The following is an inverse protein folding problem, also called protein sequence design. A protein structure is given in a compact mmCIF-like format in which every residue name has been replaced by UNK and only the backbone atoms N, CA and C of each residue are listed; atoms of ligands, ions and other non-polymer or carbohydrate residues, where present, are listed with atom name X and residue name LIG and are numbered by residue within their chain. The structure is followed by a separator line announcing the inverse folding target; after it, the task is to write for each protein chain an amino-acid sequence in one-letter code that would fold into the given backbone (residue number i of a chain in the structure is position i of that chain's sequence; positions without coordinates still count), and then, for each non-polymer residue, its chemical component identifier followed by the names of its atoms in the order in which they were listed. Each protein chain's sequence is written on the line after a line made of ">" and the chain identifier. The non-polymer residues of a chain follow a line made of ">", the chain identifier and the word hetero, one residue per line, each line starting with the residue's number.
data_IF_195755316601
#
_entry.id   IF_195755316601
#
_cell.length_a   1.000
_cell.length_b   1.000
_cell.length_c   1.000
_cell.angle_alpha   90.00
_cell.angle_beta   90.00
_cell.angle_gamma   90.00
#
_symmetry.space_group_name_H-M   'P 1'
#
loop_
_entity.id
_entity.type
_entity.pdbx_description
1 polymer ?
#
# COMPACT_ATOMS: atom_id res chain seq x y z
N UNK A 1 63.62 -2.78 -56.34
CA UNK A 1 62.72 -1.74 -55.25
C UNK A 1 61.79 -1.64 -55.10
N UNK A 2 60.96 -2.72 -54.47
CA UNK A 2 59.81 -2.56 -54.01
C UNK A 2 59.28 -2.56 -52.60
N UNK A 3 59.00 -1.41 -52.37
CA UNK A 3 58.08 -0.55 -50.69
C UNK A 3 57.00 -1.38 -50.36
N UNK A 4 57.23 -2.58 -49.25
CA UNK A 4 56.07 -3.05 -48.82
C UNK A 4 55.00 -2.13 -47.94
N UNK A 5 53.80 -2.04 -48.32
CA UNK A 5 52.75 -1.43 -47.34
C UNK A 5 52.68 -1.47 -45.69
N UNK A 6 52.98 -0.31 -45.10
CA UNK A 6 52.76 -0.88 -43.87
C UNK A 6 51.74 -0.88 -43.44
N UNK A 7 51.13 -2.12 -42.92
CA UNK A 7 49.59 -2.77 -41.95
C UNK A 7 49.79 -1.73 -40.64
N UNK A 8 49.12 -0.73 -40.70
CA UNK A 8 49.12 0.01 -39.31
C UNK A 8 47.94 -1.00 -38.50
N UNK A 9 48.14 -1.55 -37.18
CA UNK A 9 47.74 -2.28 -36.21
C UNK A 9 46.58 -1.62 -35.50
N UNK A 10 45.16 -1.87 -35.88
CA UNK A 10 44.21 -1.02 -34.91
C UNK A 10 43.97 -1.89 -33.84
N UNK A 11 44.14 -1.43 -33.02
CA UNK A 11 44.11 -2.11 -31.70
C UNK A 11 42.83 -2.18 -31.02
N UNK A 12 42.39 -3.08 -31.00
CA UNK A 12 40.62 -4.05 -31.11
C UNK A 12 40.25 -3.88 -29.69
N UNK A 13 41.43 -3.61 -28.72
CA UNK A 13 41.38 -3.92 -27.16
C UNK A 13 40.62 -2.75 -26.65
N UNK A 14 41.20 -1.42 -26.97
CA UNK A 14 40.35 0.19 -26.57
C UNK A 14 38.49 -0.12 -26.47
N UNK A 15 38.19 -0.28 -28.08
CA UNK A 15 36.98 -0.15 -28.13
C UNK A 15 36.37 -1.00 -26.72
N UNK A 16 36.35 -2.04 -27.15
CA UNK A 16 35.58 -3.66 -26.12
C UNK A 16 35.99 -2.83 -24.92
N UNK A 17 36.48 -2.04 -24.52
CA UNK A 17 36.72 -1.58 -22.98
C UNK A 17 35.70 0.09 -22.51
N UNK A 18 35.57 0.03 -23.95
CA UNK A 18 34.79 1.34 -23.61
C UNK A 18 33.17 1.09 -23.78
N UNK A 19 32.71 -0.03 -24.28
CA UNK A 19 31.41 -0.62 -23.90
C UNK A 19 31.01 -1.13 -22.73
N UNK A 20 32.51 -1.45 -22.47
CA UNK A 20 31.57 -2.48 -20.94
C UNK A 20 31.79 -1.02 -19.86
N UNK A 21 32.78 -0.44 -20.02
CA UNK A 21 32.21 0.88 -19.05
C UNK A 21 31.06 1.96 -19.16
N UNK A 22 30.38 2.09 -20.15
CA UNK A 22 29.35 2.62 -20.96
C UNK A 22 27.91 1.70 -20.24
N UNK A 23 28.01 0.54 -19.59
CA UNK A 23 27.44 -0.22 -19.39
C UNK A 23 27.09 -0.60 -17.81
N UNK A 24 27.76 0.54 -17.12
CA UNK A 24 27.84 0.18 -15.79
C UNK A 24 27.40 1.76 -15.31
N UNK A 25 26.73 2.68 -16.07
CA UNK A 25 26.47 4.14 -15.47
C UNK A 25 24.55 3.91 -15.20
N UNK A 26 23.58 2.87 -15.06
CA UNK A 26 22.63 2.86 -15.29
C UNK A 26 22.24 2.66 -13.76
N UNK A 27 22.59 3.03 -13.16
CA UNK A 27 21.84 3.01 -11.71
C UNK A 27 20.28 3.87 -11.52
N UNK A 28 19.46 2.95 -11.33
CA UNK A 28 18.26 3.55 -11.59
C UNK A 28 18.25 4.29 -10.02
N UNK A 29 17.88 5.82 -10.39
CA UNK A 29 17.95 6.89 -8.91
C UNK A 29 16.79 6.28 -8.52
N UNK A 30 16.48 5.04 -7.57
CA UNK A 30 15.19 4.76 -6.82
C UNK A 30 15.11 6.03 -6.42
N UNK A 31 14.09 7.03 -6.89
CA UNK A 31 13.36 8.13 -5.90
C UNK A 31 12.50 7.69 -4.75
N UNK A 32 13.50 8.12 -3.59
CA UNK A 32 12.77 8.51 -2.13
C UNK A 32 11.77 9.14 -2.62
N UNK A 33 10.42 9.13 -2.92
CA UNK A 33 9.34 9.48 -2.76
C UNK A 33 8.86 9.75 -1.38
N UNK A 34 8.98 11.04 -1.04
CA UNK A 34 8.30 10.70 0.59
C UNK A 34 6.99 10.14 0.88
N UNK A 35 7.24 9.27 1.27
CA UNK A 35 6.14 8.09 1.97
C UNK A 35 5.14 9.42 2.90
N UNK A 36 3.67 9.41 2.26
CA UNK A 36 2.52 10.08 2.99
C UNK A 36 2.79 10.14 4.65
N UNK A 37 3.20 10.83 5.55
CA UNK A 37 3.02 10.16 7.13
C UNK A 37 1.28 10.10 6.99
N UNK A 38 1.05 9.20 7.11
CA UNK A 38 -0.33 8.43 7.84
C UNK A 38 -0.18 9.55 9.12
N UNK A 39 -1.25 11.09 8.58
CA UNK A 39 -1.56 11.57 10.00
C UNK A 39 -2.56 10.63 10.51
N UNK A 40 -2.24 11.14 12.25
CA UNK A 40 -3.12 10.63 13.11
C UNK A 40 -4.68 11.29 13.03
N UNK A 41 -5.79 10.01 12.60
CA UNK A 41 -7.47 10.60 12.50
C UNK A 41 -7.29 11.53 14.13
N UNK A 42 -8.17 13.02 13.62
CA UNK A 42 -8.81 13.28 15.47
C UNK A 42 -9.51 12.25 15.63
N UNK A 43 -9.20 12.89 17.45
CA UNK A 43 -10.03 11.89 17.64
C UNK A 43 -11.18 12.04 19.08
N UNK A 44 -12.61 11.57 18.89
CA UNK A 44 -13.55 12.32 19.74
C UNK A 44 -13.89 11.09 20.60
N UNK A 45 -13.87 11.68 21.74
CA UNK A 45 -13.55 10.63 22.92
C UNK A 45 -15.28 10.59 23.96
N UNK A 46 -16.32 10.04 23.30
CA UNK A 46 -17.67 9.50 24.13
C UNK A 46 -17.57 8.57 25.25
N UNK A 47 -18.58 8.81 26.03
CA UNK A 47 -19.03 7.77 27.00
C UNK A 47 -20.30 6.75 26.92
N UNK A 48 -20.38 5.22 26.86
CA UNK A 48 -21.58 4.88 27.47
C UNK A 48 -21.77 4.65 28.75
N UNK A 49 -22.74 5.05 29.61
CA UNK A 49 -23.27 4.81 30.72
C UNK A 49 -24.68 3.88 30.51
N UNK A 50 -24.61 3.39 31.94
CA UNK A 50 -26.31 2.78 31.77
C UNK A 50 -27.11 3.75 31.62
N UNK A 51 -27.43 3.02 30.12
CA UNK A 51 -28.84 3.61 29.64
C UNK A 51 -28.90 5.25 28.69
N UNK A 52 -27.51 5.85 28.51
CA UNK A 52 -27.37 6.42 28.09
C UNK A 52 -26.11 6.92 27.16
N UNK A 53 -25.67 7.45 25.96
CA UNK A 53 -24.63 8.11 25.63
C UNK A 53 -23.93 9.44 26.02
N UNK A 54 -22.79 9.36 26.24
CA UNK A 54 -22.54 11.11 26.71
C UNK A 54 -21.30 11.05 26.15
N UNK A 55 -21.71 12.60 25.26
CA UNK A 55 -22.80 13.22 25.11
C UNK A 55 -23.63 12.36 24.06
N UNK A 56 -24.83 12.77 24.61
CA UNK A 56 -26.38 12.22 23.33
C UNK A 56 -26.07 12.85 21.96
N UNK A 57 -25.56 13.60 21.51
CA UNK A 57 -25.15 14.37 20.36
C UNK A 57 -23.41 15.07 20.05
N UNK A 58 -23.03 14.46 19.19
CA UNK A 58 -21.58 14.49 18.63
C UNK A 58 -21.44 14.99 16.97
N UNK A 59 -20.89 16.15 17.66
CA UNK A 59 -20.50 16.83 16.02
C UNK A 59 -19.30 16.99 15.79
N UNK A 60 -18.68 15.87 14.90
CA UNK A 60 -17.16 16.02 14.15
C UNK A 60 -17.07 16.04 12.64
N UNK A 61 -15.84 16.01 12.15
CA UNK A 61 -15.72 16.55 10.69
C UNK A 61 -15.30 15.23 10.23
N UNK A 62 -15.54 15.13 8.88
CA UNK A 62 -15.62 13.58 8.34
C UNK A 62 -13.66 13.42 8.86
N UNK A 63 -13.21 12.41 8.41
CA UNK A 63 -11.67 11.80 9.45
C UNK A 63 -11.40 11.31 10.36
N UNK A 64 -12.74 11.96 11.43
CA UNK A 64 -12.69 11.65 13.04
C UNK A 64 -12.99 10.58 13.22
N UNK A 65 -12.12 9.59 14.00
CA UNK A 65 -12.25 8.53 14.62
C UNK A 65 -13.06 9.17 16.23
N UNK A 66 -14.23 8.27 16.05
CA UNK A 66 -14.96 8.71 18.00
C UNK A 66 -15.08 7.19 18.63
N UNK A 67 -14.59 7.64 19.63
CA UNK A 67 -13.81 6.34 20.22
C UNK A 67 -15.11 6.25 21.72
N UNK A 68 -16.22 5.36 21.61
CA UNK A 68 -16.98 5.05 22.89
C UNK A 68 -16.55 4.13 23.65
N UNK A 69 -16.19 4.68 25.17
CA UNK A 69 -15.61 4.16 25.79
C UNK A 69 -17.00 3.67 27.35
N UNK A 70 -17.46 2.26 27.31
CA UNK A 70 -18.35 2.00 28.35
C UNK A 70 -17.19 1.93 29.99
N UNK A 71 -18.44 2.68 30.39
CA UNK A 71 -18.09 3.26 32.06
C UNK A 71 -17.58 1.94 32.60
N UNK A 72 -16.84 2.11 33.56
CA UNK A 72 -16.20 0.64 34.34
C UNK A 72 -17.19 0.76 35.73
N UNK A 73 -17.98 1.54 36.11
CA UNK A 73 -19.32 1.07 36.84
C UNK A 73 -20.56 0.84 36.42
N UNK A 74 -20.55 0.46 35.25
CA UNK A 74 -21.66 0.26 34.19
C UNK A 74 -22.23 -1.16 35.22
N UNK A 75 -23.58 -1.68 34.83
CA UNK A 75 -24.44 -2.82 35.20
C UNK A 75 -24.96 -3.81 34.55
N UNK A 76 -24.80 -3.40 33.01
CA UNK A 76 -25.38 -4.44 31.80
C UNK A 76 -25.16 -4.39 30.82
N UNK A 77 -24.89 -4.88 29.58
CA UNK A 77 -24.71 -4.65 29.00
C UNK A 77 -24.81 -4.17 27.31
N UNK A 78 -24.34 -3.06 26.85
CA UNK A 78 -24.90 -2.16 26.07
C UNK A 78 -24.12 -2.34 24.41
N UNK A 79 -24.43 -1.81 23.17
CA UNK A 79 -24.08 -1.77 22.36
C UNK A 79 -23.88 -0.38 21.65
N UNK A 80 -22.87 0.49 20.80
CA UNK A 80 -22.82 1.27 19.67
C UNK A 80 -23.11 0.41 18.74
N UNK A 81 -24.34 1.17 17.58
CA UNK A 81 -24.62 0.14 16.90
C UNK A 81 -25.97 1.03 16.14
N UNK A 82 -25.65 1.47 14.76
CA UNK A 82 -26.33 2.39 13.94
C UNK A 82 -28.09 1.89 14.07
N UNK A 83 -28.69 3.12 14.00
CA UNK A 83 -29.75 2.44 14.54
C UNK A 83 -31.02 1.78 13.10
N UNK A 84 -31.62 1.24 13.31
CA UNK A 84 -32.55 0.26 12.79
C UNK A 84 -33.30 1.02 11.36
N UNK A 85 -33.42 0.99 10.32
CA UNK A 85 -33.93 1.37 8.87
C UNK A 85 -33.35 3.20 9.07
N UNK A 86 -32.13 3.16 9.05
CA UNK A 86 -31.81 4.64 8.62
C UNK A 86 -30.69 4.20 7.49
N UNK A 87 -30.53 5.03 6.99
CA UNK A 87 -29.32 5.30 5.45
C UNK A 87 -27.90 4.97 6.54
N UNK A 88 -27.82 4.41 7.53
CA UNK A 88 -26.50 3.51 7.96
C UNK A 88 -26.79 2.33 8.26
N UNK A 89 -28.19 1.81 7.70
CA UNK A 89 -27.84 0.19 7.36
C UNK A 89 -28.10 -0.33 5.88
N UNK A 90 -26.64 -0.85 5.30
CA UNK A 90 -26.58 -1.71 4.11
C UNK A 90 -26.86 -3.04 4.24
N UNK A 91 -28.02 -3.16 3.39
CA UNK A 91 -28.83 -4.80 3.12
C UNK A 91 -29.28 -5.06 4.08
N UNK A 92 -29.25 -4.26 5.33
CA UNK A 92 -30.32 -5.11 6.32
C UNK A 92 -29.21 -4.74 7.86
N UNK A 93 -28.19 -4.73 7.48
CA UNK A 93 -26.93 -4.81 8.04
C UNK A 93 -26.56 -3.22 9.07
N UNK A 94 -26.04 -3.22 9.86
CA UNK A 94 -25.76 -1.79 10.86
C UNK A 94 -24.43 -1.59 9.79
N UNK A 95 -24.07 -0.47 9.73
CA UNK A 95 -23.09 -0.01 9.09
C UNK A 95 -21.86 0.63 10.30
N UNK A 96 -22.44 0.35 11.67
CA UNK A 96 -21.33 0.71 12.73
C UNK A 96 -22.57 -0.21 14.17
N UNK A 97 -21.48 -1.19 14.50
CA UNK A 97 -21.53 -2.61 15.27
C UNK A 97 -20.21 -2.60 16.46
N UNK A 98 -20.82 -2.45 17.22
CA UNK A 98 -19.76 -2.88 18.29
C UNK A 98 -19.99 -3.96 18.76
N UNK A 99 -20.94 -5.02 18.20
CA UNK A 99 -21.05 -6.07 19.24
C UNK A 99 -21.83 -5.69 20.33
N UNK A 100 -21.78 -6.71 21.71
CA UNK A 100 -22.09 -6.52 23.33
C UNK A 100 -20.66 -5.69 23.74
N UNK A 101 -21.02 -4.66 24.20
CA UNK A 101 -19.61 -4.10 24.98
C UNK A 101 -19.96 -4.55 26.87
N UNK A 102 -19.05 -4.76 27.28
CA UNK A 102 -19.28 -5.01 28.80
C UNK A 102 -18.44 -3.49 29.62
N UNK A 103 -18.93 -3.76 30.49
CA UNK A 103 -18.03 -2.14 31.66
C UNK A 103 -16.71 -2.08 31.42
N UNK A 104 -16.13 -0.86 31.06
CA UNK A 104 -14.47 -0.87 30.61
C UNK A 104 -14.38 -1.08 29.01
N UNK A 105 -14.79 -1.56 28.71
CA UNK A 105 -14.60 -2.15 27.16
C UNK A 105 -14.60 -0.65 26.39
N UNK A 106 -14.42 -0.77 25.09
CA UNK A 106 -14.75 0.28 24.23
C UNK A 106 -14.57 -0.48 22.68
N UNK A 107 -15.06 0.53 21.83
CA UNK A 107 -15.28 0.29 20.51
C UNK A 107 -15.11 2.17 19.79
N UNK A 108 -14.45 2.08 18.09
CA UNK A 108 -14.07 3.16 17.82
C UNK A 108 -14.87 2.70 16.40
N UNK A 109 -14.79 4.02 15.62
CA UNK A 109 -15.50 3.94 14.11
C UNK A 109 -15.07 5.20 13.49
N UNK A 110 -14.05 5.25 12.38
CA UNK A 110 -13.86 6.49 11.55
C UNK A 110 -14.95 6.82 10.48
N UNK A 111 -15.31 8.04 10.62
CA UNK A 111 -16.57 8.27 9.98
C UNK A 111 -15.76 9.21 8.45
N UNK A 112 -15.80 8.87 7.57
CA UNK A 112 -15.21 9.15 6.10
C UNK A 112 -16.36 10.05 5.73
N UNK A 113 -17.48 9.79 6.04
CA UNK A 113 -18.83 10.51 4.98
C UNK A 113 -19.43 11.17 5.82
N UNK A 114 -19.37 12.54 4.80
CA UNK A 114 -20.28 13.39 6.00
C UNK A 114 -22.25 12.79 6.09
N UNK A 115 -22.42 13.33 6.74
CA UNK A 115 -23.84 12.54 7.62
C UNK A 115 -24.37 12.84 8.71
N UNK A 116 -25.96 12.35 8.82
CA UNK A 116 -26.19 12.14 10.33
C UNK A 116 -26.40 10.65 10.50
N UNK A 117 -25.99 9.93 11.54
CA UNK A 117 -25.69 9.03 11.94
C UNK A 117 -26.61 8.61 13.12
N UNK A 118 -27.56 8.42 13.44
CA UNK A 118 -28.18 8.08 14.38
C UNK A 118 -27.71 6.68 14.75
N UNK A 119 -28.00 6.14 15.84
CA UNK A 119 -26.92 5.35 16.48
C UNK A 119 -27.74 4.67 17.99
N UNK A 120 -28.20 3.51 18.20
CA UNK A 120 -28.97 2.72 18.76
C UNK A 120 -28.30 1.74 19.81
N UNK A 121 -28.67 1.56 21.11
CA UNK A 121 -28.44 -0.10 21.74
C UNK A 121 -29.48 -0.37 21.40
N UNK A 122 -28.69 -1.66 20.83
CA UNK A 122 -29.49 -3.05 20.06
C UNK A 122 -30.59 -3.52 21.31
N UNK A 123 -29.88 -3.44 22.68
CA UNK A 123 -30.27 -4.00 23.60
C UNK A 123 -31.79 -2.73 24.63
N UNK A 124 -31.48 -1.42 24.61
CA UNK A 124 -32.05 -0.77 25.06
C UNK A 124 -32.70 0.07 23.85
N UNK A 125 -33.92 -0.20 23.45
CA UNK A 125 -34.10 0.94 22.17
C UNK A 125 -34.67 2.11 22.38
N UNK A 126 -34.61 2.87 23.57
CA UNK A 126 -34.72 3.80 23.90
C UNK A 126 -33.38 5.12 24.42
N UNK A 127 -32.10 4.01 24.07
CA UNK A 127 -30.92 4.48 24.09
C UNK A 127 -29.96 4.96 23.10
N UNK A 128 -30.56 6.62 23.02
CA UNK A 128 -30.16 6.79 21.34
C UNK A 128 -28.69 8.17 21.75
N UNK A 129 -28.10 8.37 20.59
CA UNK A 129 -27.29 9.13 19.80
C UNK A 129 -27.08 9.43 18.20
N UNK A 130 -26.70 10.61 18.46
CA UNK A 130 -26.69 11.31 17.02
C UNK A 130 -25.67 11.75 16.51
N UNK A 131 -24.74 11.16 15.90
CA UNK A 131 -23.29 11.88 15.99
C UNK A 131 -23.56 12.50 14.31
N UNK A 132 -23.38 13.84 14.10
CA UNK A 132 -23.19 14.65 13.27
C UNK A 132 -21.80 15.09 12.16
N UNK A 133 -21.85 14.58 11.25
CA UNK A 133 -20.65 14.33 10.74
C UNK A 133 -20.82 15.42 9.60
N UNK A 134 -19.78 16.68 9.84
CA UNK A 134 -19.76 17.43 8.82
C UNK A 134 -18.28 17.71 7.23
N UNK A 135 -18.15 18.06 6.56
CA UNK A 135 -16.96 18.73 6.08
C UNK A 135 -17.05 17.52 4.71
N UNK A 136 -16.32 17.48 3.81
CA UNK A 136 -16.53 17.12 2.63
C UNK A 136 -15.89 15.37 2.62
N UNK A 137 -16.25 14.67 2.01
CA UNK A 137 -16.20 13.27 2.13
C UNK A 137 -14.38 12.75 1.73
N UNK A 138 -13.85 11.64 2.31
CA UNK A 138 -12.56 11.73 2.73
C UNK A 138 -12.09 10.11 2.29
N UNK A 139 -11.48 9.74 1.27
CA UNK A 139 -10.94 8.12 1.25
C UNK A 139 -10.35 7.70 2.32
N UNK A 140 -10.39 6.62 2.92
CA UNK A 140 -10.32 5.62 4.06
C UNK A 140 -9.20 5.40 3.41
N UNK A 141 -7.83 4.90 4.64
CA UNK A 141 -6.38 5.03 4.01
C UNK A 141 -6.69 3.46 3.26
N UNK A 142 -5.86 3.34 2.07
CA UNK A 142 -5.85 2.49 1.15
C UNK A 142 -5.07 0.96 2.18
N UNK A 143 -5.19 0.21 2.27
CA UNK A 143 -4.79 -1.09 2.73
C UNK A 143 -3.47 -0.80 2.09
N UNK A 144 -2.21 -0.81 3.29
CA UNK A 144 -0.99 -1.17 2.36
C UNK A 144 -0.97 -2.07 1.28
N UNK A 145 -0.41 -1.41 -0.08
CA UNK A 145 -0.14 -2.58 -0.79
C UNK A 145 1.25 -2.92 -0.37
N UNK A 146 0.37 -4.73 -0.40
CA UNK A 146 1.15 -5.78 -0.36
C UNK A 146 1.70 -5.98 -1.74
N UNK A 147 2.36 -4.85 -2.19
CA UNK A 147 3.40 -5.29 -3.67
C UNK A 147 3.93 -6.63 -2.97
N UNK A 148 3.70 -7.81 -2.95
CA UNK A 148 4.63 -9.18 -3.12
C UNK A 148 5.33 -8.39 -3.91
N UNK A 149 6.91 -8.15 -4.15
CA UNK A 149 7.58 -8.04 -5.17
C UNK A 149 8.00 -9.29 -6.38
N UNK A 150 6.91 -8.93 -6.67
CA UNK A 150 6.58 -9.40 -8.21
C UNK A 150 7.85 -8.97 -9.55
N UNK A 151 8.57 -8.22 -9.02
CA UNK A 151 9.91 -7.33 -10.09
C UNK A 151 10.90 -8.52 -10.29
N UNK A 152 10.61 -10.11 -10.41
CA UNK A 152 11.33 -10.57 -10.51
C UNK A 152 11.65 -10.59 -12.23
N UNK A 153 10.66 -10.07 -13.31
CA UNK A 153 10.84 -9.79 -14.48
C UNK A 153 12.02 -9.16 -14.88
N UNK A 154 12.27 -8.03 -14.91
CA UNK A 154 13.57 -6.95 -15.71
C UNK A 154 14.54 -7.87 -15.59
N UNK A 155 15.16 -8.43 -14.65
CA UNK A 155 16.70 -9.18 -14.32
C UNK A 155 16.30 -10.49 -15.09
N UNK A 156 15.74 -11.10 -15.36
CA UNK A 156 15.56 -12.59 -15.80
C UNK A 156 14.92 -12.53 -17.19
N UNK A 157 15.02 -11.67 -17.64
CA UNK A 157 15.80 -10.93 -19.11
C UNK A 157 16.74 -10.34 -19.28
N UNK A 158 16.88 -9.56 -19.02
CA UNK A 158 17.91 -8.86 -19.24
C UNK A 158 19.77 -9.73 -18.65
N UNK A 159 19.09 -10.53 -17.72
CA UNK A 159 20.44 -11.73 -17.48
C UNK A 159 20.06 -12.66 -18.90
N UNK A 160 19.07 -13.59 -19.39
CA UNK A 160 19.59 -14.24 -20.54
C UNK A 160 19.92 -13.91 -21.60
N UNK A 161 19.21 -12.14 -22.24
CA UNK A 161 20.24 -11.73 -22.99
C UNK A 161 21.55 -11.21 -23.13
N UNK A 162 21.91 -11.18 -21.69
CA UNK A 162 23.71 -10.61 -21.75
C UNK A 162 24.31 -12.04 -21.77
N UNK A 163 23.72 -13.63 -21.29
CA UNK A 163 24.11 -14.56 -20.97
C UNK A 163 24.14 -15.49 -22.61
N UNK A 164 22.92 -15.06 -23.44
CA UNK A 164 23.31 -15.02 -24.85
C UNK A 164 24.50 -14.46 -25.65
N UNK A 165 24.80 -13.27 -25.32
CA UNK A 165 26.18 -12.73 -26.23
C UNK A 165 26.80 -12.95 -25.75
N UNK A 166 26.91 -13.02 -24.83
CA UNK A 166 28.81 -14.03 -24.67
C UNK A 166 28.86 -15.64 -24.62
N UNK A 167 27.89 -16.18 -24.51
CA UNK A 167 27.83 -17.58 -25.35
C UNK A 167 28.40 -17.64 -27.00
N UNK A 168 27.40 -16.85 -27.70
CA UNK A 168 27.44 -16.55 -29.06
C UNK A 168 28.83 -16.04 -29.26
N UNK A 169 29.58 -15.15 -28.62
CA UNK A 169 30.91 -14.40 -28.93
C UNK A 169 32.00 -15.45 -28.47
N UNK A 170 31.93 -16.32 -27.35
CA UNK A 170 32.56 -17.18 -27.20
C UNK A 170 32.45 -18.13 -28.17
N UNK A 171 31.26 -19.06 -28.70
CA UNK A 171 31.72 -20.05 -29.71
C UNK A 171 32.11 -19.11 -31.55
N UNK A 172 31.96 -17.85 -31.33
CA UNK A 172 32.32 -17.17 -32.78
C UNK A 172 33.54 -17.42 -32.68
N UNK A 173 34.44 -16.82 -31.62
CA UNK A 173 36.23 -16.82 -31.23
C UNK A 173 36.73 -18.44 -31.23
N UNK A 174 35.69 -19.23 -31.03
CA UNK A 174 36.29 -20.59 -31.02
C UNK A 174 36.25 -21.30 -32.20
N UNK A 175 35.33 -21.00 -32.97
CA UNK A 175 35.09 -21.13 -34.62
C UNK A 175 36.43 -20.74 -35.53
N UNK A 176 36.56 -19.09 -34.85
CA UNK A 176 37.77 -18.71 -35.77
C UNK A 176 38.82 -18.99 -35.20
N UNK A 177 39.44 -19.97 -34.30
CA UNK A 177 40.41 -20.92 -33.92
C UNK A 177 40.39 -22.28 -34.75
N UNK A 178 39.79 -22.72 -35.32
CA UNK A 178 39.61 -24.37 -35.74
C UNK A 178 40.62 -23.35 -37.26
N UNK A 179 41.91 -24.40 -37.27
CA UNK A 179 42.87 -24.95 -38.56
C UNK A 179 41.96 -25.73 -39.95
N UNK A 180 41.47 -24.64 -40.82
CA UNK A 180 40.77 -25.60 -42.14
C UNK A 180 42.06 -26.53 -42.04
N UNK A 181 41.19 -27.99 -42.18
CA UNK A 181 42.22 -29.13 -42.86
C UNK A 181 42.52 -29.04 -44.23
N UNK A 182 43.32 -29.07 -43.97
CA UNK A 182 43.39 -29.00 -46.05
C UNK A 182 43.69 -30.53 -46.32
N UNK A 183 42.36 -30.64 -47.29
CA UNK A 183 42.61 -31.74 -47.95
C UNK A 183 43.05 -31.75 -48.92
N UNK A 184 44.67 -33.04 -49.20
CA UNK A 184 45.13 -33.30 -50.68
C UNK A 184 44.75 -33.76 -51.19
#
# INVERSE_FOLDING_TARGET
>A
MGTLPFFSRLSFPRLALALILASLAIVPLTQNSPRPVLGTNPTFSATVVDNAYQPARINVNTGTQVVWTYSSTGKVQHTVTSAPNTNTTQGGTPLISSGPLNPGQSFSYTFYKHGFYPIQCAFHPFMNELVNVTGSDVQPPSPPNTTTPTDYTPYAIGGAIAGAIVILSIALFLRRRTPRARTT
#
